data_IF_140386392688
#
_entry.id   IF_140386392688
#
_cell.length_a   1.000
_cell.length_b   1.000
_cell.length_c   1.000
_cell.angle_alpha   90.00
_cell.angle_beta   90.00
_cell.angle_gamma   90.00
#
_symmetry.space_group_name_H-M   'P 1'
#
loop_
_entity.id
_entity.type
_entity.pdbx_description
1 polymer ?
#
# COMPACT_ATOMS: atom_id res chain seq x y z
N UNK A 1 -55.62 9.79 -30.18
CA UNK A 1 -54.29 10.76 -29.81
C UNK A 1 -55.10 11.03 -28.48
N UNK A 2 -53.96 9.85 -27.82
CA UNK A 2 -53.65 10.25 -26.20
C UNK A 2 -52.61 9.17 -25.51
N UNK A 3 -51.26 8.95 -26.56
CA UNK A 3 -50.32 8.25 -26.25
C UNK A 3 -48.39 8.88 -25.30
N UNK A 4 -49.49 10.58 -25.63
CA UNK A 4 -48.27 11.42 -25.36
C UNK A 4 -48.44 12.30 -23.30
N UNK A 5 -49.78 11.96 -23.33
CA UNK A 5 -50.27 12.08 -21.46
C UNK A 5 -49.51 11.32 -20.58
N UNK A 6 -49.85 9.56 -20.49
CA UNK A 6 -49.05 9.00 -20.39
C UNK A 6 -47.33 9.09 -19.61
N UNK A 7 -46.52 9.18 -20.79
CA UNK A 7 -45.54 9.12 -21.08
C UNK A 7 -44.76 10.27 -19.84
N UNK A 8 -45.54 11.74 -19.92
CA UNK A 8 -44.65 12.66 -18.88
C UNK A 8 -45.30 12.17 -17.49
N UNK A 9 -46.21 11.32 -17.07
CA UNK A 9 -46.91 11.17 -15.64
C UNK A 9 -46.23 10.35 -15.27
N UNK A 10 -45.92 9.10 -15.62
CA UNK A 10 -44.46 7.59 -15.78
C UNK A 10 -43.11 8.83 -15.48
N UNK A 11 -43.08 9.79 -16.35
CA UNK A 11 -41.61 10.16 -15.96
C UNK A 11 -41.70 10.90 -15.04
N UNK A 12 -42.47 11.66 -14.31
CA UNK A 12 -42.83 12.30 -13.42
C UNK A 12 -42.93 11.54 -12.12
N UNK A 13 -43.20 10.68 -12.10
CA UNK A 13 -43.46 9.32 -11.25
C UNK A 13 -41.87 8.73 -10.78
N UNK A 14 -41.07 8.55 -11.35
CA UNK A 14 -39.90 7.71 -11.80
C UNK A 14 -38.43 8.97 -12.01
N UNK A 15 -39.25 10.06 -11.77
CA UNK A 15 -38.16 11.23 -11.56
C UNK A 15 -37.21 11.28 -10.73
N UNK A 16 -37.81 10.65 -9.20
CA UNK A 16 -36.83 10.04 -8.31
C UNK A 16 -36.48 9.04 -8.32
N UNK A 17 -36.77 7.97 -8.44
CA UNK A 17 -35.74 7.06 -9.16
C UNK A 17 -34.12 7.48 -9.85
N UNK A 18 -34.96 8.15 -10.89
CA UNK A 18 -33.62 8.70 -11.57
C UNK A 18 -32.55 9.54 -11.44
N UNK A 19 -33.11 10.48 -10.47
CA UNK A 19 -32.30 11.16 -9.29
C UNK A 19 -31.14 10.27 -8.55
N UNK A 20 -32.61 9.74 -7.87
CA UNK A 20 -31.32 8.67 -7.12
C UNK A 20 -30.25 7.70 -7.77
N UNK A 21 -30.61 7.22 -9.07
CA UNK A 21 -29.85 6.39 -9.68
C UNK A 21 -28.95 7.34 -10.45
N UNK A 22 -28.80 8.19 -10.72
CA UNK A 22 -28.32 9.54 -11.25
C UNK A 22 -27.21 10.00 -10.23
N UNK A 23 -27.57 10.21 -8.91
CA UNK A 23 -26.38 10.33 -7.76
C UNK A 23 -25.79 9.29 -7.07
N UNK A 24 -26.09 8.01 -7.32
CA UNK A 24 -25.68 6.93 -6.68
C UNK A 24 -24.14 6.74 -7.63
N UNK A 25 -24.61 6.82 -9.07
CA UNK A 25 -23.81 6.46 -10.23
C UNK A 25 -22.66 7.55 -10.30
N UNK A 26 -22.90 8.57 -10.19
CA UNK A 26 -22.05 9.96 -10.00
C UNK A 26 -21.09 9.71 -8.48
N UNK A 27 -21.71 9.35 -7.44
CA UNK A 27 -21.29 9.66 -6.34
C UNK A 27 -20.20 8.02 -6.41
N UNK A 28 -20.57 6.63 -6.99
CA UNK A 28 -19.72 5.75 -7.03
C UNK A 28 -18.85 5.67 -7.87
N UNK A 29 -18.87 6.35 -8.86
CA UNK A 29 -17.54 6.67 -10.06
C UNK A 29 -16.92 7.31 -9.49
N UNK A 30 -17.24 8.60 -8.34
CA UNK A 30 -16.21 9.49 -8.04
C UNK A 30 -15.69 8.89 -6.92
N UNK A 31 -16.16 7.85 -6.36
CA UNK A 31 -15.41 7.19 -4.92
C UNK A 31 -14.54 6.54 -5.60
N UNK A 32 -14.83 5.36 -6.57
CA UNK A 32 -14.09 4.88 -7.02
C UNK A 32 -12.35 5.34 -7.78
N UNK A 33 -13.12 6.10 -8.48
CA UNK A 33 -11.74 7.09 -8.70
C UNK A 33 -10.77 7.91 -7.71
N UNK A 34 -11.49 8.33 -6.91
CA UNK A 34 -10.67 9.06 -5.77
C UNK A 34 -10.13 7.42 -4.76
N UNK A 35 -10.65 6.57 -4.19
CA UNK A 35 -9.91 5.47 -3.89
C UNK A 35 -9.00 4.96 -4.63
N UNK A 36 -8.94 4.98 -5.43
CA UNK A 36 -7.91 4.77 -6.80
C UNK A 36 -6.85 5.32 -6.20
N UNK A 37 -6.97 6.75 -6.36
CA UNK A 37 -5.65 7.80 -6.44
C UNK A 37 -5.21 7.63 -5.48
N UNK A 38 -5.81 7.88 -3.78
CA UNK A 38 -5.50 7.60 -2.44
C UNK A 38 -4.77 6.55 -2.64
N UNK A 39 -5.08 5.27 -2.74
CA UNK A 39 -4.79 4.35 -2.40
C UNK A 39 -3.63 3.79 -3.10
N UNK A 40 -3.78 4.73 -4.35
CA UNK A 40 -1.53 4.47 -5.20
C UNK A 40 -1.06 5.47 -4.30
N UNK A 41 -1.09 6.82 -3.68
CA UNK A 41 -0.54 7.63 -3.22
C UNK A 41 -0.25 6.86 -2.11
N UNK A 42 -1.27 6.14 -1.44
CA UNK A 42 -0.80 5.60 0.55
C UNK A 42 0.17 5.03 0.21
N UNK A 43 -0.02 3.86 -0.93
CA UNK A 43 0.62 2.54 -1.20
C UNK A 43 2.24 3.19 -1.67
N UNK A 44 2.19 4.35 -2.56
CA UNK A 44 3.60 4.75 -2.24
C UNK A 44 4.48 5.27 -1.12
N UNK A 45 3.99 5.67 -0.36
CA UNK A 45 4.63 6.61 1.09
C UNK A 45 4.57 5.29 1.71
N UNK A 46 3.67 4.03 1.69
CA UNK A 46 3.87 2.96 2.93
C UNK A 46 5.26 2.01 2.16
N UNK A 47 5.13 1.78 1.09
CA UNK A 47 6.17 1.39 0.16
C UNK A 47 7.49 1.66 0.27
N UNK A 48 8.08 2.92 0.67
CA UNK A 48 9.20 3.36 0.85
C UNK A 48 9.25 3.03 2.43
N UNK A 49 8.45 3.12 3.45
CA UNK A 49 8.78 3.06 4.84
C UNK A 49 9.47 1.49 4.73
N UNK A 50 8.71 0.83 4.14
CA UNK A 50 9.04 -0.69 4.01
C UNK A 50 10.65 -0.83 3.45
N UNK A 51 10.74 -0.65 2.50
CA UNK A 51 12.02 -0.67 1.32
C UNK A 51 13.14 0.34 2.56
N UNK A 52 12.99 1.10 2.79
CA UNK A 52 13.65 1.69 4.22
C UNK A 52 14.32 0.70 4.91
N UNK A 53 13.01 -0.35 5.63
CA UNK A 53 13.64 -1.22 6.24
C UNK A 53 14.20 -2.90 5.85
N UNK A 54 13.70 -2.89 4.88
CA UNK A 54 14.38 -3.84 3.71
C UNK A 54 15.88 -3.78 3.53
N UNK A 55 15.96 -2.52 3.10
CA UNK A 55 17.29 -1.97 2.84
C UNK A 55 18.35 -1.51 3.65
N UNK A 56 18.04 -1.56 5.32
CA UNK A 56 18.57 -1.24 6.06
C UNK A 56 19.42 -3.18 6.39
N UNK A 57 18.25 -4.03 6.59
CA UNK A 57 18.88 -4.92 6.68
C UNK A 57 20.04 -5.95 5.48
N UNK A 58 19.54 -5.17 4.11
CA UNK A 58 20.25 -5.47 3.27
C UNK A 58 21.69 -5.37 3.79
N UNK A 59 22.05 -4.10 4.15
CA UNK A 59 23.35 -3.52 4.12
C UNK A 59 23.91 -4.04 5.78
N UNK A 60 22.51 -4.21 6.33
CA UNK A 60 23.40 -5.22 7.81
C UNK A 60 23.62 -6.44 7.43
N UNK A 61 22.90 -7.00 6.85
CA UNK A 61 23.64 -8.54 5.93
C UNK A 61 24.72 -8.82 5.47
N UNK A 62 24.72 -7.64 4.58
CA UNK A 62 25.81 -7.68 3.82
C UNK A 62 27.84 -7.47 4.32
N UNK A 63 26.88 -6.18 5.13
CA UNK A 63 28.46 -6.21 5.98
C UNK A 63 29.02 -7.52 7.12
N UNK A 64 28.18 -7.91 7.68
CA UNK A 64 28.59 -9.20 8.54
C UNK A 64 28.81 -10.38 7.64
N UNK A 65 28.41 -10.59 6.79
CA UNK A 65 28.88 -11.68 5.22
C UNK A 65 30.48 -11.44 5.59
N UNK A 66 31.09 -10.13 4.84
CA UNK A 66 32.27 -9.56 4.51
C UNK A 66 33.21 -10.00 5.95
N UNK A 67 32.75 -9.28 7.27
CA UNK A 67 33.25 -9.39 8.17
C UNK A 67 33.41 -11.18 9.31
N UNK A 68 32.49 -11.91 8.38
CA UNK A 68 32.38 -13.05 9.19
C UNK A 68 33.56 -13.94 8.00
N UNK A 69 33.30 -13.83 7.04
CA UNK A 69 34.09 -14.79 6.00
C UNK A 69 35.45 -13.94 6.37
N UNK A 70 35.99 -13.20 6.37
CA UNK A 70 37.34 -12.77 6.74
C UNK A 70 37.64 -13.24 8.16
N UNK A 71 36.92 -14.00 8.95
CA UNK A 71 37.14 -14.28 10.06
C UNK A 71 37.86 -15.71 10.46
N UNK A 72 36.34 -16.32 9.25
CA UNK A 72 36.70 -17.49 9.11
C UNK A 72 38.06 -17.98 9.00
N UNK A 73 38.73 -17.42 8.06
CA UNK A 73 39.76 -17.31 6.77
C UNK A 73 40.86 -17.40 7.97
N UNK A 74 40.74 -16.14 8.71
CA UNK A 74 41.71 -15.69 10.24
C UNK A 74 42.53 -17.46 10.73
N UNK A 75 41.57 -18.32 10.79
CA UNK A 75 41.58 -19.75 11.83
C UNK A 75 41.20 -18.81 13.38
N UNK A 76 40.10 -18.39 13.98
CA UNK A 76 40.15 -17.96 16.06
C UNK A 76 39.41 -19.21 15.75
N UNK A 77 39.79 -19.91 16.30
CA UNK A 77 39.06 -21.13 16.99
C UNK A 77 38.51 -21.47 18.32
N UNK A 78 38.03 -20.03 19.05
CA UNK A 78 36.81 -20.05 19.53
C UNK A 78 36.16 -19.85 19.31
N UNK A 79 35.45 -19.29 18.15
CA UNK A 79 34.20 -18.56 17.73
C UNK A 79 33.44 -18.86 16.82
N UNK A 80 34.27 -19.89 15.63
CA UNK A 80 33.91 -20.89 14.72
C UNK A 80 32.34 -21.37 14.58
N UNK A 81 31.85 -21.74 15.55
CA UNK A 81 30.59 -22.01 15.40
C UNK A 81 29.60 -20.93 15.65
N UNK A 82 29.56 -19.87 16.36
CA UNK A 82 29.22 -19.02 16.46
C UNK A 82 29.10 -17.92 15.06
N UNK A 83 30.13 -17.67 14.92
CA UNK A 83 30.27 -17.19 13.31
C UNK A 83 29.75 -17.92 12.11
N UNK A 84 30.21 -19.63 12.09
CA UNK A 84 29.80 -19.44 11.01
C UNK A 84 27.97 -19.98 11.29
N UNK A 85 27.38 -19.72 12.49
CA UNK A 85 26.22 -19.53 12.46
C UNK A 85 25.38 -18.47 12.30
N UNK A 86 26.10 -17.39 12.59
CA UNK A 86 25.75 -15.86 12.17
C UNK A 86 25.74 -15.75 10.64
N UNK A 87 27.14 -16.33 10.24
CA UNK A 87 26.93 -15.68 8.55
C UNK A 87 25.75 -16.94 7.87
N UNK A 88 25.50 -17.85 8.44
CA UNK A 88 24.36 -18.32 7.95
C UNK A 88 22.91 -18.08 7.62
N UNK A 89 22.72 -17.49 8.88
CA UNK A 89 21.33 -16.54 8.94
C UNK A 89 21.72 -15.35 8.41
N UNK A 90 22.70 -14.62 8.22
CA UNK A 90 22.85 -13.27 6.71
C UNK A 90 22.54 -13.89 5.92
N UNK A 91 23.50 -14.86 5.08
CA UNK A 91 23.22 -15.38 3.97
C UNK A 91 21.55 -15.89 3.49
N UNK A 92 20.63 -16.43 4.36
CA UNK A 92 19.63 -16.57 4.25
C UNK A 92 18.85 -15.16 4.67
N UNK A 93 19.05 -13.65 5.13
CA UNK A 93 18.71 -13.02 5.25
C UNK A 93 18.71 -12.12 3.94
N UNK A 94 19.67 -12.26 2.94
CA UNK A 94 20.25 -12.22 1.52
C UNK A 94 18.93 -12.26 0.63
N UNK A 95 19.08 -13.70 0.82
CA UNK A 95 18.20 -14.32 -0.21
C UNK A 95 16.70 -14.62 0.03
N UNK A 96 16.26 -14.12 1.42
CA UNK A 96 15.13 -13.91 1.39
C UNK A 96 14.70 -12.51 0.87
N UNK A 97 15.50 -11.66 1.01
CA UNK A 97 15.43 -10.12 0.53
C UNK A 97 15.73 -10.30 -1.16
N UNK A 98 16.53 -10.44 -1.14
CA UNK A 98 16.37 -11.13 -3.06
C UNK A 98 15.16 -11.32 -3.85
N UNK A 99 14.55 -12.42 -3.11
CA UNK A 99 13.19 -12.91 -3.59
C UNK A 99 11.90 -11.80 -3.63
N UNK A 100 12.49 -10.70 -3.04
CA UNK A 100 11.76 -9.33 -3.06
C UNK A 100 11.13 -8.87 -4.39
N UNK A 101 9.81 -8.35 -4.36
CA UNK A 101 9.75 -7.88 -5.67
C UNK A 101 10.06 -6.15 -5.90
N UNK A 102 10.43 -6.38 -7.09
CA UNK A 102 11.25 -4.73 -7.08
C UNK A 102 10.61 -4.07 -8.23
N UNK A 103 10.07 -4.81 -8.90
CA UNK A 103 8.79 -3.92 -10.02
C UNK A 103 7.57 -4.07 -9.44
N UNK A 104 6.52 -3.40 -9.40
CA UNK A 104 5.07 -3.30 -9.11
C UNK A 104 4.46 -3.18 -10.59
N UNK A 105 3.71 -4.92 -10.76
CA UNK A 105 3.09 -5.47 -12.28
C UNK A 105 1.39 -4.40 -12.02
N UNK A 106 1.90 -3.26 -12.04
CA UNK A 106 0.33 -2.60 -12.58
C UNK A 106 0.30 -3.04 -14.02
N UNK A 107 -1.08 -3.41 -14.21
CA UNK A 107 -1.63 -3.44 -15.60
C UNK A 107 -1.72 -1.90 -15.95
N UNK A 108 -0.94 -1.54 -17.19
CA UNK A 108 -0.57 -0.61 -17.88
C UNK A 108 -1.60 0.24 -18.34
N UNK A 109 -2.95 0.28 -18.30
CA UNK A 109 -4.33 0.56 -18.52
C UNK A 109 -5.29 0.62 -17.64
N UNK A 110 -5.61 1.89 -17.32
CA UNK A 110 -6.96 1.66 -17.39
C UNK A 110 -8.08 1.55 -18.45
N UNK A 111 -8.50 -0.23 -18.19
CA UNK A 111 -9.28 -0.92 -19.20
C UNK A 111 -10.08 -0.52 -18.35
N UNK A 112 -11.63 -0.13 -19.07
CA UNK A 112 -12.70 0.41 -18.05
C UNK A 112 -13.43 -0.94 -17.55
N UNK A 113 -12.85 -2.26 -17.71
CA UNK A 113 -13.63 -3.44 -17.42
C UNK A 113 -13.34 -3.95 -16.38
N UNK A 114 -13.86 -3.89 -14.89
CA UNK A 114 -14.00 -4.52 -13.60
C UNK A 114 -14.70 -6.01 -14.15
N UNK A 115 -13.55 -6.56 -15.06
CA UNK A 115 -14.14 -8.49 -15.18
C UNK A 115 -13.89 -8.77 -13.76
N UNK A 116 -15.07 -9.18 -13.03
CA UNK A 116 -14.71 -9.76 -11.58
C UNK A 116 -13.99 -10.84 -11.92
N UNK A 117 -13.43 -11.14 -12.49
CA UNK A 117 -12.45 -12.46 -12.02
C UNK A 117 -11.60 -11.95 -12.18
N UNK A 118 -10.79 -12.53 -10.35
CA UNK A 118 -9.62 -12.32 -9.89
C UNK A 118 -8.33 -12.94 -11.08
N UNK A 119 -7.66 -12.41 -11.31
CA UNK A 119 -6.89 -13.14 -12.12
C UNK A 119 -5.59 -13.27 -11.38
N UNK A 120 -5.63 -14.46 -10.83
CA UNK A 120 -4.66 -15.24 -9.98
C UNK A 120 -3.26 -15.23 -10.38
N UNK A 121 -2.86 -13.91 -10.42
CA UNK A 121 -1.77 -13.43 -10.61
C UNK A 121 -1.36 -13.98 -9.28
N UNK A 122 0.25 -14.96 -9.23
CA UNK A 122 0.82 -15.92 -7.92
C UNK A 122 0.75 -14.60 -6.69
N UNK A 123 -0.22 -14.95 -5.50
CA UNK A 123 -0.73 -13.77 -4.68
C UNK A 123 0.81 -14.18 -3.86
N UNK A 124 2.06 -13.49 -3.97
CA UNK A 124 3.12 -13.65 -3.25
C UNK A 124 3.08 -12.74 -1.88
N UNK A 125 2.68 -13.30 -0.99
CA UNK A 125 2.30 -12.57 0.17
C UNK A 125 3.52 -12.27 0.61
N UNK A 126 3.34 -10.89 0.74
CA UNK A 126 4.10 -9.68 0.75
C UNK A 126 4.29 -9.50 2.25
N UNK A 127 3.42 -9.66 2.61
CA UNK A 127 3.20 -9.41 4.92
C UNK A 127 3.93 -11.08 5.16
N UNK A 128 3.82 -12.38 4.72
CA UNK A 128 4.51 -13.19 5.16
C UNK A 128 6.05 -13.32 5.03
N UNK A 129 6.45 -12.74 3.57
CA UNK A 129 7.96 -12.54 3.15
C UNK A 129 8.41 -11.41 4.17
N UNK A 130 7.59 -10.14 4.31
CA UNK A 130 8.19 -9.16 5.51
C UNK A 130 8.60 -10.03 6.74
N UNK A 131 7.22 -10.52 7.15
CA UNK A 131 7.79 -11.59 8.69
C UNK A 131 8.78 -12.12 8.27
N UNK A 132 9.07 -13.07 7.40
CA UNK A 132 9.97 -14.02 7.38
C UNK A 132 11.42 -13.04 7.40
N UNK A 133 11.54 -11.92 6.75
CA UNK A 133 12.91 -11.66 6.85
C UNK A 133 12.83 -10.62 8.33
N UNK A 134 12.42 -9.95 8.79
CA UNK A 134 12.24 -9.64 10.29
C UNK A 134 12.35 -10.56 10.98
N UNK A 135 11.75 -12.04 11.23
CA UNK A 135 12.12 -12.93 11.75
C UNK A 135 14.20 -13.34 11.76
N UNK A 136 14.54 -13.33 10.53
CA UNK A 136 15.52 -14.09 10.21
C UNK A 136 16.86 -12.65 10.51
N UNK A 137 16.13 -11.68 10.23
CA UNK A 137 17.29 -10.21 10.95
C UNK A 137 17.11 -10.31 12.47
N UNK A 138 16.22 -11.04 12.93
CA UNK A 138 16.15 -11.42 14.80
C UNK A 138 16.83 -12.22 15.37
N UNK A 139 17.06 -13.42 14.42
CA UNK A 139 17.75 -14.36 14.76
C UNK A 139 19.57 -13.68 14.26
N UNK A 140 19.87 -13.15 13.68
CA UNK A 140 21.10 -12.82 13.24
C UNK A 140 21.28 -12.20 14.23
N UNK A 141 20.66 -10.97 14.45
CA UNK A 141 21.03 -10.16 15.78
C UNK A 141 21.24 -10.54 17.29
N UNK A 142 20.58 -11.77 17.43
CA UNK A 142 20.33 -12.59 18.04
C UNK A 142 21.99 -13.44 18.14
N UNK A 143 22.23 -13.86 16.97
CA UNK A 143 23.48 -14.87 17.12
C UNK A 143 24.80 -13.73 17.16
N UNK A 144 24.52 -12.57 17.10
CA UNK A 144 25.66 -11.53 16.71
C UNK A 144 26.19 -11.14 18.84
N UNK A 145 24.90 -11.16 19.39
CA UNK A 145 24.63 -10.55 20.59
C UNK A 145 24.61 -9.13 20.58
N UNK A 146 24.06 -8.74 19.50
CA UNK A 146 23.63 -7.26 19.43
C UNK A 146 21.63 -7.31 19.43
N UNK A 147 21.26 -6.04 19.57
CA UNK A 147 20.09 -5.68 19.86
C UNK A 147 19.69 -4.73 18.82
N UNK A 148 18.52 -5.47 18.23
CA UNK A 148 17.77 -4.93 16.51
C UNK A 148 17.53 -3.45 17.04
N UNK A 149 17.59 -2.49 16.56
CA UNK A 149 17.60 -1.20 16.36
C UNK A 149 16.48 -0.18 15.95
N UNK A 150 16.61 -0.72 14.41
CA UNK A 150 15.47 -0.62 13.43
C UNK A 150 13.70 -0.41 14.09
N UNK A 151 13.54 0.86 13.63
CA UNK A 151 12.01 0.79 13.59
C UNK A 151 11.48 -0.35 12.46
N UNK A 152 10.10 -0.73 12.39
CA UNK A 152 9.33 -1.79 12.02
C UNK A 152 8.84 -1.35 11.14
N UNK A 153 8.15 -1.04 9.90
CA UNK A 153 6.97 -0.34 9.09
C UNK A 153 5.92 -1.19 9.61
N UNK A 154 5.16 -0.24 9.45
CA UNK A 154 3.59 -1.02 9.84
C UNK A 154 2.91 -1.34 8.82
N UNK A 155 2.62 -2.15 8.18
CA UNK A 155 1.38 -3.35 7.46
C UNK A 155 0.42 -2.51 7.70
N UNK A 156 -0.42 -1.75 7.68
CA UNK A 156 -2.03 -1.89 7.56
C UNK A 156 -2.68 -2.82 7.20
N UNK A 157 -3.70 -3.69 7.71
CA UNK A 157 -4.27 -4.49 7.11
C UNK A 157 -5.62 -3.67 6.44
N UNK A 158 -6.39 -3.64 5.57
CA UNK A 158 -7.33 -2.80 4.79
C UNK A 158 -8.52 -3.73 5.19
N UNK A 159 -9.32 -3.05 6.20
CA UNK A 159 -10.57 -4.00 6.20
C UNK A 159 -11.45 -3.26 5.14
N UNK A 160 -11.98 -4.23 4.52
CA UNK A 160 -12.92 -4.06 2.79
C UNK A 160 -14.17 -3.13 3.77
N UNK A 161 -14.75 -3.41 4.89
CA UNK A 161 -15.85 -2.69 5.75
C UNK A 161 -15.58 -1.16 5.63
N UNK A 162 -14.62 -1.01 5.84
CA UNK A 162 -13.76 0.32 6.51
C UNK A 162 -13.91 0.96 4.00
N UNK A 163 -15.16 1.46 4.44
CA UNK A 163 -15.75 2.47 3.14
C UNK A 163 -14.99 3.90 3.27
N UNK A 164 -14.40 4.43 2.61
CA UNK A 164 -13.63 5.43 2.68
C UNK A 164 -15.04 6.92 2.51
N UNK A 165 -15.95 6.25 3.99
CA UNK A 165 -17.39 7.64 3.78
C UNK A 165 -17.36 8.33 5.25
N UNK A 166 -16.28 7.99 5.91
CA UNK A 166 -16.13 8.51 7.46
C UNK A 166 -15.09 9.82 7.08
N UNK A 167 -15.52 10.56 6.09
CA UNK A 167 -14.53 11.99 6.27
C UNK A 167 -15.96 12.89 6.85
N UNK A 168 -15.67 13.61 7.36
CA UNK A 168 -16.82 14.45 7.85
C UNK A 168 -18.01 15.45 7.11
N UNK A 169 -18.91 15.13 6.99
CA UNK A 169 -19.71 16.37 6.78
C UNK A 169 -19.64 17.47 7.33
N UNK A 170 -18.78 18.39 6.82
CA UNK A 170 -18.49 19.20 7.26
C UNK A 170 -17.61 20.61 5.81
N UNK A 171 -18.83 21.03 5.08
CA UNK A 171 -18.49 21.51 3.96
C UNK A 171 -19.08 21.83 2.70
N UNK A 172 -20.27 23.34 3.73
CA UNK A 172 -21.19 23.95 2.76
C UNK A 172 -21.46 23.86 1.00
N UNK A 173 -22.37 23.67 0.61
CA UNK A 173 -22.56 24.30 -0.98
C UNK A 173 -21.38 25.39 -0.79
N UNK A 174 -20.90 25.51 -1.56
CA UNK A 174 -19.94 27.00 -2.31
C UNK A 174 -19.68 27.00 -3.54
N UNK A 175 -19.77 27.20 -4.56
CA UNK A 175 -19.83 27.38 -5.95
C UNK A 175 -18.42 27.99 -6.22
N UNK A 176 -17.70 28.38 -8.01
CA UNK A 176 -16.72 28.12 -8.12
C UNK A 176 -16.43 29.99 -8.25
N UNK A 177 -15.68 30.54 -7.35
CA UNK A 177 -14.99 31.62 -7.31
C UNK A 177 -14.36 31.96 -5.46
N UNK A 178 -13.13 31.43 -5.42
CA UNK A 178 -12.50 31.89 -4.09
C UNK A 178 -11.64 32.86 -4.16
N UNK A 179 -11.66 34.11 -4.38
CA UNK A 179 -10.75 35.10 -5.24
C UNK A 179 -10.98 36.70 -5.23
N UNK A 180 -12.40 36.68 -5.23
CA UNK A 180 -12.81 38.54 -5.20
C UNK A 180 -13.48 39.00 -3.99
N UNK A 181 -12.69 39.77 -3.53
CA UNK A 181 -12.99 40.36 -2.38
C UNK A 181 -14.06 41.52 -2.62
N UNK A 182 -15.67 41.19 -2.11
CA UNK A 182 -16.91 42.03 -2.49
C UNK A 182 -16.82 43.30 -1.76
N UNK A 183 -16.43 43.55 -0.89
CA UNK A 183 -16.34 44.45 0.66
C UNK A 183 -16.33 45.74 -0.37
N UNK A 184 -16.06 46.02 -1.40
CA UNK A 184 -15.32 47.29 -1.96
C UNK A 184 -16.73 47.61 -2.63
N UNK A 185 -17.38 47.14 -3.24
CA UNK A 185 -18.71 47.63 -4.14
C UNK A 185 -20.00 48.13 -3.34
N UNK A 186 -19.80 49.36 -2.86
CA UNK A 186 -20.82 50.09 -2.79
C UNK A 186 -21.97 49.88 -4.23
N UNK A 187 -22.84 49.60 -3.82
CA UNK A 187 -24.73 50.32 -4.62
C UNK A 187 -24.88 51.46 -3.39
#
# INVERSE_FOLDING_TARGET
MNEGEGDVLDEITNMESTFYQQGYQAGYDHGKLHGLFEGRELGKEKAWELWEEIGYYEGWAGTYVDLLEGKVVEGREGRKGKDARALNHAQVLLSLIQSFPTTNPTPSQPNNTITDEPKAEADLDLANLISNIRARYKLLCSSLNVKPRLQVAQIVEVDPRSGAGASGVDGGLDGPVKGVDTSQLRF
#
